data_IF_176386870028
#
_entry.id   IF_176386870028
#
_cell.length_a   1.000
_cell.length_b   1.000
_cell.length_c   1.000
_cell.angle_alpha   90.00
_cell.angle_beta   90.00
_cell.angle_gamma   90.00
#
_symmetry.space_group_name_H-M   'P 1'
#
loop_
_entity.id
_entity.type
_entity.pdbx_description
1 polymer ?
#
# COMPACT_ATOMS: atom_id res chain seq x y z
N UNK A 1 -90.58 37.24 -17.27
CA UNK A 1 -90.07 36.11 -18.21
C UNK A 1 -88.89 35.54 -17.85
N UNK A 2 -88.37 34.71 -16.78
CA UNK A 2 -88.21 33.79 -16.65
C UNK A 2 -87.23 33.47 -17.27
N UNK A 3 -86.85 32.58 -16.55
CA UNK A 3 -85.16 31.06 -16.96
C UNK A 3 -84.13 31.40 -16.61
N UNK A 4 -83.65 31.31 -15.44
CA UNK A 4 -82.68 30.48 -14.96
C UNK A 4 -81.53 29.45 -15.88
N UNK A 5 -80.60 29.55 -14.89
CA UNK A 5 -79.67 28.33 -13.83
C UNK A 5 -79.12 27.83 -15.48
N UNK A 6 -77.79 27.27 -15.55
CA UNK A 6 -77.03 26.12 -14.44
C UNK A 6 -75.63 26.35 -14.57
N UNK A 7 -74.69 26.26 -13.58
CA UNK A 7 -73.64 26.09 -13.32
C UNK A 7 -73.49 24.55 -13.41
N UNK A 8 -72.72 24.01 -14.09
CA UNK A 8 -71.72 22.76 -14.68
C UNK A 8 -70.91 22.91 -13.49
N UNK A 9 -71.35 21.63 -12.17
CA UNK A 9 -70.05 21.14 -11.60
C UNK A 9 -69.39 19.97 -12.24
N UNK A 10 -68.44 20.22 -12.37
CA UNK A 10 -67.61 18.63 -13.35
C UNK A 10 -66.74 18.03 -11.53
N UNK A 11 -67.78 16.78 -11.34
CA UNK A 11 -66.87 16.34 -10.11
C UNK A 11 -65.97 15.38 -10.73
N UNK A 12 -64.45 16.06 -10.40
CA UNK A 12 -63.19 14.94 -10.85
C UNK A 12 -63.21 14.31 -9.58
N UNK A 13 -63.92 13.12 -9.51
CA UNK A 13 -63.23 11.89 -8.48
C UNK A 13 -61.65 12.21 -8.41
N UNK A 14 -61.48 12.32 -7.29
CA UNK A 14 -59.95 12.40 -6.55
C UNK A 14 -59.99 11.15 -5.91
N UNK A 15 -59.81 9.81 -5.88
CA UNK A 15 -59.23 9.04 -4.90
C UNK A 15 -58.18 9.60 -4.10
N UNK A 16 -59.15 9.90 -2.92
CA UNK A 16 -58.04 9.80 -1.51
C UNK A 16 -57.42 8.80 -1.25
N UNK A 17 -56.20 8.52 -1.75
CA UNK A 17 -55.23 7.85 -1.24
C UNK A 17 -54.58 8.32 -0.50
N UNK A 18 -54.65 7.54 0.96
CA UNK A 18 -54.29 7.83 2.13
C UNK A 18 -52.67 7.71 1.86
N UNK A 19 -52.14 8.78 1.21
CA UNK A 19 -50.27 8.92 1.61
C UNK A 19 -50.26 9.01 3.11
N UNK A 20 -48.93 8.49 3.29
CA UNK A 20 -48.55 7.91 4.66
C UNK A 20 -48.04 9.06 4.83
N UNK A 21 -48.58 9.67 6.02
CA UNK A 21 -48.32 11.11 7.06
C UNK A 21 -46.61 10.20 7.33
N UNK A 22 -45.49 10.50 6.12
CA UNK A 22 -44.21 10.19 6.90
C UNK A 22 -43.56 11.30 7.39
N UNK A 23 -43.83 11.61 8.86
CA UNK A 23 -43.17 12.36 9.85
C UNK A 23 -41.55 12.66 9.26
N UNK A 24 -41.37 13.36 7.93
CA UNK A 24 -40.09 13.60 7.63
C UNK A 24 -39.76 14.01 8.98
N UNK A 25 -39.02 13.19 9.40
CA UNK A 25 -37.74 13.91 10.81
C UNK A 25 -36.90 14.24 9.86
N UNK A 26 -36.75 15.62 10.32
CA UNK A 26 -35.94 16.64 9.73
C UNK A 26 -34.40 16.47 9.82
N UNK A 27 -33.47 15.68 9.46
CA UNK A 27 -32.50 15.35 9.89
C UNK A 27 -32.23 16.66 10.53
N UNK A 28 -31.26 16.57 12.11
CA UNK A 28 -31.21 17.58 12.74
C UNK A 28 -30.09 18.07 11.98
N UNK A 29 -29.94 19.58 12.36
CA UNK A 29 -29.15 19.84 11.70
C UNK A 29 -27.27 19.54 12.20
N UNK A 30 -26.28 19.25 11.59
CA UNK A 30 -24.85 18.17 11.74
C UNK A 30 -24.86 19.49 13.07
N UNK A 31 -24.48 18.85 14.11
CA UNK A 31 -23.75 19.43 15.15
C UNK A 31 -22.36 19.64 15.32
N UNK A 32 -21.71 20.95 15.95
CA UNK A 32 -20.53 21.31 15.91
C UNK A 32 -19.84 20.10 16.84
N UNK A 33 -18.60 20.34 16.01
CA UNK A 33 -17.28 18.81 16.97
C UNK A 33 -16.58 19.75 17.71
N UNK A 34 -16.19 18.91 18.80
CA UNK A 34 -14.91 19.70 19.57
C UNK A 34 -13.66 19.15 19.22
N UNK A 35 -13.09 20.23 18.57
CA UNK A 35 -11.64 20.68 18.67
C UNK A 35 -10.34 20.21 19.31
N UNK A 36 -9.56 19.45 19.11
CA UNK A 36 -8.33 19.01 19.72
C UNK A 36 -7.46 19.64 19.21
N UNK A 37 -6.19 19.93 19.73
CA UNK A 37 -5.12 20.25 19.27
C UNK A 37 -3.67 20.19 19.85
N UNK A 38 -2.60 19.63 19.49
CA UNK A 38 -1.38 19.65 20.21
C UNK A 38 -0.78 19.53 19.28
N UNK A 39 0.36 20.24 19.64
CA UNK A 39 1.67 20.93 19.32
C UNK A 39 2.97 19.69 19.30
N UNK A 40 3.28 19.80 18.19
CA UNK A 40 5.05 18.61 17.75
C UNK A 40 6.10 20.04 16.90
N UNK A 41 7.11 19.23 16.92
CA UNK A 41 8.17 20.20 15.83
C UNK A 41 7.38 20.40 14.48
N UNK A 42 6.98 21.57 14.17
CA UNK A 42 6.80 21.96 12.59
C UNK A 42 5.34 21.03 12.46
N UNK A 43 4.45 20.83 13.51
CA UNK A 43 3.29 20.06 12.82
C UNK A 43 2.49 20.65 14.32
N UNK A 44 1.44 20.41 13.78
CA UNK A 44 0.07 20.81 14.60
C UNK A 44 -1.28 19.36 14.30
N UNK A 45 -1.32 18.92 15.02
CA UNK A 45 -1.96 17.15 15.34
C UNK A 45 -3.66 17.88 16.15
N UNK A 46 -4.50 17.33 14.95
CA UNK A 46 -6.14 18.14 15.40
C UNK A 46 -6.47 16.81 15.30
N UNK A 47 -7.67 16.49 16.27
CA UNK A 47 -8.43 15.26 16.40
C UNK A 47 -10.05 16.33 16.97
N UNK A 48 -10.80 15.35 16.93
CA UNK A 48 -12.43 15.71 17.08
C UNK A 48 -13.18 14.71 16.89
N UNK A 49 -14.38 14.59 17.88
CA UNK A 49 -15.82 14.02 18.09
C UNK A 49 -15.85 13.26 16.93
N UNK A 50 -16.72 12.48 16.21
CA UNK A 50 -17.23 11.86 15.39
C UNK A 50 -18.94 12.67 15.61
N UNK A 51 -19.36 13.19 14.22
CA UNK A 51 -20.52 13.67 14.51
C UNK A 51 -21.95 12.74 13.78
N UNK A 52 -22.77 12.74 13.89
CA UNK A 52 -24.09 11.65 13.40
C UNK A 52 -24.38 12.46 12.56
N UNK A 53 -24.36 11.76 11.09
CA UNK A 53 -24.91 12.42 9.96
C UNK A 53 -23.90 12.83 8.89
N UNK A 54 -22.33 13.42 9.80
CA UNK A 54 -21.59 13.83 8.83
C UNK A 54 -20.54 12.49 8.06
N UNK A 55 -20.11 12.92 6.98
CA UNK A 55 -19.42 11.82 6.08
C UNK A 55 -18.11 12.72 6.28
N UNK A 56 -17.71 14.16 6.35
CA UNK A 56 -16.31 14.37 6.11
C UNK A 56 -16.55 15.74 7.48
N UNK A 57 -15.26 16.21 7.40
CA UNK A 57 -14.84 17.66 8.22
C UNK A 57 -14.25 18.59 7.78
N UNK A 58 -14.52 19.87 7.26
CA UNK A 58 -13.48 20.97 7.08
C UNK A 58 -12.90 21.38 7.84
N UNK A 59 -11.78 21.75 7.56
CA UNK A 59 -10.54 22.58 8.63
C UNK A 59 -9.95 23.67 8.29
N UNK A 60 -10.05 24.16 9.12
CA UNK A 60 -10.07 25.97 8.56
C UNK A 60 -8.43 25.84 9.53
N UNK A 61 -7.74 26.56 8.98
CA UNK A 61 -5.91 27.80 9.36
C UNK A 61 -6.35 28.99 9.37
N UNK A 62 -5.87 29.49 10.53
CA UNK A 62 -6.00 31.10 10.78
C UNK A 62 -7.41 31.53 9.87
N UNK A 63 -8.42 31.07 10.28
CA UNK A 63 -10.03 31.68 9.53
C UNK A 63 -9.86 31.05 8.10
N UNK A 64 -9.16 30.59 7.36
CA UNK A 64 -9.37 30.37 6.09
C UNK A 64 -9.61 29.06 6.24
N UNK A 65 -10.40 28.17 4.94
CA UNK A 65 -10.13 27.12 4.75
C UNK A 65 -9.17 26.30 4.54
N UNK A 66 -8.63 25.35 5.17
CA UNK A 66 -7.26 24.74 5.19
C UNK A 66 -7.20 23.38 3.91
N UNK A 67 -8.37 22.49 4.28
CA UNK A 67 -8.87 21.05 3.81
C UNK A 67 -9.75 20.36 4.10
N UNK A 68 -10.50 19.36 3.28
CA UNK A 68 -11.14 18.50 3.96
C UNK A 68 -10.39 17.03 4.21
N UNK A 69 -11.08 16.15 5.17
CA UNK A 69 -10.55 14.88 5.84
C UNK A 69 -12.20 14.24 6.26
N UNK A 70 -12.36 12.55 5.44
CA UNK A 70 -13.08 11.84 6.12
C UNK A 70 -12.69 11.14 7.33
N UNK A 71 -12.21 11.87 8.07
CA UNK A 71 -10.91 11.08 9.14
C UNK A 71 -11.82 12.06 10.66
N UNK A 72 -11.26 11.67 11.54
CA UNK A 72 -11.39 12.13 12.92
C UNK A 72 -10.12 12.64 13.33
N UNK A 73 -9.31 13.01 12.20
CA UNK A 73 -8.07 13.30 12.97
C UNK A 73 -7.17 13.70 11.79
N UNK A 74 -6.37 15.00 11.74
CA UNK A 74 -5.30 15.50 10.75
C UNK A 74 -4.27 16.26 11.23
N UNK A 75 -2.81 15.93 10.67
CA UNK A 75 -1.96 16.67 11.00
C UNK A 75 -1.66 18.23 10.28
N UNK A 76 -1.48 18.76 10.85
CA UNK A 76 -0.71 20.22 9.50
C UNK A 76 0.81 20.31 9.75
N UNK A 77 1.24 19.88 8.92
CA UNK A 77 2.25 19.85 9.02
C UNK A 77 3.63 21.03 8.15
N UNK A 78 4.36 21.06 8.36
CA UNK A 78 5.70 22.01 7.78
C UNK A 78 5.76 23.46 7.91
N UNK A 79 4.99 23.28 9.22
CA UNK A 79 4.86 25.22 10.13
C UNK A 79 6.37 25.42 10.73
N UNK A 80 6.13 26.85 10.80
CA UNK A 80 7.31 27.18 11.66
C UNK A 80 7.45 27.29 13.12
N UNK A 81 7.76 26.36 13.34
CA UNK A 81 8.24 26.50 14.69
C UNK A 81 8.18 27.92 15.50
N UNK A 82 7.73 28.18 16.88
CA UNK A 82 7.62 28.99 17.85
C UNK A 82 6.45 30.09 16.91
N UNK A 83 5.52 29.92 15.68
CA UNK A 83 4.64 30.52 15.44
C UNK A 83 3.14 29.75 15.94
N UNK A 84 2.38 30.82 15.91
CA UNK A 84 1.24 30.64 16.74
C UNK A 84 0.18 30.22 15.48
N UNK A 85 -0.16 29.29 15.47
CA UNK A 85 -1.47 29.05 14.17
C UNK A 85 -2.71 28.54 15.06
N UNK A 86 -4.18 29.25 14.43
CA UNK A 86 -5.72 28.73 14.68
C UNK A 86 -6.26 28.04 13.94
N UNK A 87 -6.79 27.15 14.59
CA UNK A 87 -7.72 26.62 13.81
C UNK A 87 -8.62 26.00 14.87
N UNK A 88 -10.01 25.70 13.34
CA UNK A 88 -11.29 25.55 13.47
C UNK A 88 -11.64 24.16 12.72
N UNK A 89 -12.75 23.45 13.06
CA UNK A 89 -13.47 22.29 11.98
C UNK A 89 -14.84 22.32 12.42
N UNK A 90 -15.33 22.02 11.33
CA UNK A 90 -16.97 22.11 10.47
C UNK A 90 -16.98 20.63 10.31
N UNK A 91 -18.25 19.88 10.91
CA UNK A 91 -19.22 18.85 10.04
C UNK A 91 -19.34 19.11 8.87
N UNK A 92 -18.76 18.08 8.09
CA UNK A 92 -20.08 18.03 6.50
C UNK A 92 -20.82 16.72 6.22
N UNK A 93 -21.67 16.92 5.59
CA UNK A 93 -22.35 15.74 4.84
C UNK A 93 -22.75 16.11 3.26
N UNK A 94 -21.54 15.82 2.60
CA UNK A 94 -21.63 15.99 1.14
C UNK A 94 -22.32 14.91 0.53
N UNK A 95 -23.30 14.01 1.06
CA UNK A 95 -24.42 13.28 0.56
C UNK A 95 -24.99 13.93 0.30
N UNK A 96 -25.86 14.99 0.89
CA UNK A 96 -27.30 15.47 0.67
C UNK A 96 -27.17 16.76 -0.61
N UNK A 97 -28.31 17.43 -0.45
CA UNK A 97 -27.93 18.52 -1.52
C UNK A 97 -28.99 19.64 -0.88
N UNK A 98 -28.94 20.35 -0.74
CA UNK A 98 -27.15 21.55 -0.91
C UNK A 98 -26.34 20.78 -0.09
N UNK A 99 -25.25 20.70 0.20
CA UNK A 99 -24.32 20.49 0.76
C UNK A 99 -24.93 20.53 2.46
N UNK A 100 -24.84 19.87 3.05
CA UNK A 100 -24.93 20.39 4.63
C UNK A 100 -23.38 20.54 5.65
N UNK A 101 -23.35 22.10 6.32
CA UNK A 101 -21.80 22.25 7.08
C UNK A 101 -22.30 22.29 8.91
N UNK A 102 -22.33 22.32 9.65
CA UNK A 102 -22.41 22.29 10.67
C UNK A 102 -21.77 23.89 11.04
N UNK A 103 -21.81 24.65 11.88
CA UNK A 103 -21.25 25.84 12.69
C UNK A 103 -19.61 24.92 12.94
N UNK A 104 -18.85 25.92 12.86
CA UNK A 104 -17.06 26.01 13.31
C UNK A 104 -17.04 25.43 14.61
N UNK A 105 -16.30 24.19 14.97
CA UNK A 105 -15.76 24.42 16.55
C UNK A 105 -15.37 25.77 16.89
N UNK A 106 -15.13 25.63 18.29
CA UNK A 106 -14.60 27.21 19.58
C UNK A 106 -13.11 26.99 18.64
N UNK A 107 -12.51 28.13 18.27
CA UNK A 107 -10.49 28.14 18.12
C UNK A 107 -10.14 27.68 18.53
N UNK A 108 -8.87 27.01 18.02
CA UNK A 108 -7.86 26.29 19.23
C UNK A 108 -6.74 26.68 18.68
N UNK A 109 -5.95 27.70 19.48
CA UNK A 109 -4.48 27.29 18.99
C UNK A 109 -2.81 26.29 19.40
N UNK A 110 -2.13 26.30 18.08
CA UNK A 110 -1.21 25.42 18.14
C UNK A 110 0.18 26.68 17.92
N UNK A 111 1.17 25.92 18.77
CA UNK A 111 2.49 26.79 18.62
C UNK A 111 3.48 25.78 18.60
N UNK A 112 3.64 25.03 17.41
CA UNK A 112 4.88 24.08 16.94
C UNK A 112 5.74 24.69 17.40
N UNK A 113 6.39 23.78 18.73
CA UNK A 113 7.94 23.98 19.20
C UNK A 113 8.59 23.26 18.53
N UNK A 114 10.25 23.03 18.71
CA UNK A 114 11.06 22.57 18.76
C UNK A 114 11.23 21.68 20.06
N UNK A 115 10.78 20.64 20.16
CA UNK A 115 10.86 20.00 21.67
C UNK A 115 11.80 20.21 22.23
N UNK A 116 11.77 21.21 23.33
CA UNK A 116 12.96 21.28 24.49
C UNK A 116 12.55 19.81 25.22
N UNK A 117 13.01 18.89 24.76
CA UNK A 117 12.67 17.63 25.85
C UNK A 117 13.87 17.45 26.71
N UNK A 118 13.06 17.57 27.83
CA UNK A 118 13.93 17.11 29.00
C UNK A 118 15.30 16.11 28.94
N UNK A 119 16.39 16.00 29.02
CA UNK A 119 16.84 15.04 30.04
C UNK A 119 17.08 13.85 30.08
N UNK A 120 16.32 13.34 28.63
CA UNK A 120 15.94 11.85 28.29
C UNK A 120 17.57 11.03 27.36
N UNK A 121 18.68 10.96 27.93
CA UNK A 121 19.81 10.13 27.33
C UNK A 121 19.07 9.47 26.03
N UNK A 122 19.49 9.92 24.75
CA UNK A 122 19.47 8.45 24.32
C UNK A 122 20.41 7.18 24.17
N UNK A 123 19.83 6.32 24.20
CA UNK A 123 20.59 4.82 24.43
C UNK A 123 20.93 4.41 22.67
N UNK A 124 22.05 3.84 22.75
CA UNK A 124 22.60 3.54 21.68
C UNK A 124 21.68 2.66 20.58
N UNK A 125 21.48 2.93 19.61
CA UNK A 125 21.17 1.74 18.64
C UNK A 125 21.32 0.32 18.63
N UNK A 126 21.01 -0.80 18.59
CA UNK A 126 21.45 -2.01 17.88
C UNK A 126 21.31 -2.11 16.96
N UNK A 127 22.87 -2.12 16.15
CA UNK A 127 23.18 -2.09 14.62
C UNK A 127 23.72 -3.78 14.18
N UNK A 128 22.38 -4.17 13.10
CA UNK A 128 22.37 -5.34 12.20
C UNK A 128 22.90 -4.75 11.29
N UNK A 129 23.55 -5.68 10.32
CA UNK A 129 24.78 -5.46 9.04
C UNK A 129 24.86 -6.64 8.47
N UNK A 130 23.91 -6.80 7.13
CA UNK A 130 24.26 -8.00 5.97
C UNK A 130 24.50 -7.47 4.77
N UNK A 131 25.05 -8.24 4.20
CA UNK A 131 26.12 -8.18 3.03
C UNK A 131 25.12 -9.20 1.74
N UNK A 132 25.42 -7.85 0.95
CA UNK A 132 25.31 -8.35 -0.57
C UNK A 132 26.23 -8.24 -1.90
N UNK A 133 25.68 -8.58 -2.89
CA UNK A 133 26.74 -8.08 -4.14
C UNK A 133 26.47 -7.00 -4.13
N UNK A 134 28.01 -5.88 -4.31
CA UNK A 134 28.50 -4.34 -3.94
C UNK A 134 27.42 -3.54 -2.55
N UNK A 135 26.80 -4.33 -2.26
CA UNK A 135 25.66 -3.62 -1.11
C UNK A 135 26.20 -4.33 0.44
N UNK A 136 25.75 -3.28 1.62
CA UNK A 136 25.66 -3.63 3.11
C UNK A 136 24.41 -3.25 2.85
N UNK A 137 23.55 -4.17 3.65
CA UNK A 137 21.94 -3.73 4.00
C UNK A 137 22.41 -3.50 5.86
N UNK A 138 21.69 -2.14 5.88
CA UNK A 138 21.67 -1.95 7.72
C UNK A 138 20.36 -1.66 8.00
N UNK A 139 20.47 -2.34 9.64
CA UNK A 139 19.37 -2.24 9.91
C UNK A 139 19.47 -2.23 11.75
N UNK A 140 18.38 -1.45 12.21
CA UNK A 140 18.73 -0.97 13.80
C UNK A 140 17.36 -1.44 14.19
N UNK A 141 17.45 -1.56 15.54
CA UNK A 141 16.00 -1.53 16.72
C UNK A 141 15.33 0.53 16.34
N UNK A 142 14.49 0.70 16.53
CA UNK A 142 13.87 2.25 17.19
C UNK A 142 14.39 2.42 18.43
N UNK A 143 14.79 3.71 18.76
CA UNK A 143 15.23 4.20 19.84
C UNK A 143 14.48 5.41 20.69
N UNK A 144 14.21 5.52 21.44
CA UNK A 144 12.56 6.46 22.25
C UNK A 144 13.36 7.59 22.11
N UNK A 145 12.11 8.70 21.83
CA UNK A 145 12.67 10.12 21.70
C UNK A 145 13.27 10.33 20.04
N UNK A 146 14.09 9.37 19.55
CA UNK A 146 15.18 9.61 18.25
C UNK A 146 14.12 9.95 17.30
N UNK A 147 14.41 11.41 16.09
CA UNK A 147 13.73 11.42 15.21
C UNK A 147 14.19 10.82 13.62
N UNK A 148 15.59 10.77 13.90
CA UNK A 148 16.28 9.92 12.80
C UNK A 148 17.73 9.83 13.26
N UNK A 149 18.57 8.96 12.58
CA UNK A 149 19.81 8.20 12.51
C UNK A 149 21.00 8.84 12.03
N UNK A 150 22.02 9.03 12.66
CA UNK A 150 23.27 9.19 11.87
C UNK A 150 24.04 7.29 11.44
N UNK A 151 24.40 7.38 9.87
CA UNK A 151 24.90 6.14 9.78
C UNK A 151 26.25 6.68 9.47
N UNK A 152 27.50 5.96 10.35
CA UNK A 152 28.77 6.33 9.54
C UNK A 152 29.39 5.21 9.06
N UNK A 153 30.46 4.94 8.70
CA UNK A 153 31.15 4.42 7.67
C UNK A 153 32.62 4.42 7.76
N UNK A 154 33.49 3.73 7.73
CA UNK A 154 34.55 3.48 8.41
C UNK A 154 35.09 4.45 9.36
N UNK A 155 34.26 4.89 10.40
CA UNK A 155 34.36 6.10 10.94
C UNK A 155 33.96 7.59 11.09
N UNK A 156 33.69 7.61 9.19
CA UNK A 156 33.24 9.11 9.09
C UNK A 156 31.79 8.72 8.48
N UNK A 157 31.35 10.04 9.10
CA UNK A 157 29.46 10.61 9.02
C UNK A 157 29.48 9.77 7.40
N UNK A 158 28.22 8.93 6.84
CA UNK A 158 28.16 8.89 5.52
C UNK A 158 26.69 9.25 5.39
N UNK A 159 25.55 9.22 6.02
CA UNK A 159 24.18 9.56 5.48
C UNK A 159 23.16 9.48 7.10
N UNK A 160 22.08 10.16 7.38
CA UNK A 160 21.23 10.06 7.76
C UNK A 160 20.21 9.79 7.42
N UNK A 161 19.51 8.60 8.16
CA UNK A 161 18.31 8.20 8.07
C UNK A 161 17.14 8.42 8.81
N UNK A 162 15.63 8.75 8.07
CA UNK A 162 14.66 8.63 9.02
C UNK A 162 14.21 7.32 9.61
N UNK A 163 13.94 6.21 8.75
CA UNK A 163 13.83 4.70 9.28
C UNK A 163 15.19 4.32 9.75
N UNK A 164 14.33 3.17 9.84
CA UNK A 164 15.64 2.09 10.99
C UNK A 164 16.04 0.81 9.92
N UNK A 165 16.04 1.24 8.49
CA UNK A 165 17.16 0.79 8.12
C UNK A 165 17.34 1.74 6.88
N UNK A 166 18.78 0.91 6.09
CA UNK A 166 19.45 2.21 5.20
C UNK A 166 20.60 0.89 4.28
N UNK A 167 20.16 1.42 2.55
CA UNK A 167 21.34 -0.09 2.25
C UNK A 167 22.50 1.13 1.58
N UNK A 168 23.89 1.00 2.03
CA UNK A 168 24.96 0.98 1.10
C UNK A 168 25.60 0.05 -0.35
N UNK A 169 25.48 1.55 -1.26
CA UNK A 169 25.23 0.50 -2.72
C UNK A 169 26.48 0.85 -3.17
N UNK A 170 26.78 0.49 -4.53
CA UNK A 170 28.21 0.75 -5.20
C UNK A 170 29.54 0.35 -4.12
N UNK A 171 29.86 -0.23 -3.59
CA UNK A 171 30.59 -1.16 -2.73
C UNK A 171 31.37 -2.46 -3.64
N UNK A 172 32.88 -1.75 -3.01
CA UNK A 172 33.69 -3.27 -3.79
C UNK A 172 33.52 -4.29 -3.18
N UNK A 173 33.18 -5.65 -4.20
CA UNK A 173 33.44 -6.80 -3.53
C UNK A 173 34.97 -7.33 -3.03
N UNK A 174 34.52 -7.95 -2.09
CA UNK A 174 35.67 -8.32 -1.20
C UNK A 174 36.30 -7.48 -0.07
N UNK A 175 35.66 -5.92 -0.22
CA UNK A 175 36.42 -4.93 0.90
C UNK A 175 35.73 -4.96 2.05
N UNK A 176 36.19 -4.74 3.07
CA UNK A 176 35.85 -4.93 4.41
C UNK A 176 35.08 -3.32 4.50
N UNK A 177 33.77 -2.97 4.66
CA UNK A 177 33.85 -1.70 5.52
C UNK A 177 32.98 -1.85 6.72
N UNK A 178 33.45 -0.71 7.75
CA UNK A 178 32.80 -0.88 9.01
C UNK A 178 31.43 0.49 9.48
N UNK A 179 30.74 -0.19 10.18
CA UNK A 179 29.28 0.68 10.30
C UNK A 179 29.07 1.06 12.11
N UNK A 180 28.88 2.45 11.65
CA UNK A 180 28.13 2.57 13.16
C UNK A 180 26.82 2.98 12.63
N UNK A 181 25.99 3.01 13.94
CA UNK A 181 24.75 4.15 14.04
C UNK A 181 24.59 4.66 14.99
N UNK A 182 23.97 5.70 15.11
CA UNK A 182 23.82 6.79 16.37
C UNK A 182 22.22 7.68 16.48
N UNK A 183 21.46 7.51 17.10
CA UNK A 183 20.13 7.84 17.37
C UNK A 183 20.38 9.73 17.19
N UNK A 184 19.79 10.29 16.55
CA UNK A 184 19.64 11.97 16.77
C UNK A 184 18.19 12.19 17.42
N UNK A 185 18.06 13.30 18.15
CA UNK A 185 16.76 13.67 18.47
C UNK A 185 16.69 15.32 17.79
N UNK A 186 16.53 14.96 16.59
CA UNK A 186 16.60 16.96 15.36
C UNK A 186 15.64 17.58 15.77
N UNK A 187 14.74 17.28 17.11
CA UNK A 187 13.97 17.98 17.61
C UNK A 187 14.09 18.45 18.70
N UNK A 188 15.51 18.41 19.22
CA UNK A 188 15.57 18.97 20.53
C UNK A 188 16.53 20.05 20.21
N UNK A 189 17.16 21.52 21.74
CA UNK A 189 18.24 21.85 21.39
C UNK A 189 18.86 22.16 22.50
N UNK A 190 20.54 21.99 22.35
CA UNK A 190 20.42 21.45 20.88
C UNK A 190 20.47 20.37 20.46
N UNK A 191 20.49 19.87 19.73
CA UNK A 191 20.46 18.39 18.80
C UNK A 191 21.27 17.45 19.58
N UNK A 192 20.74 16.30 20.15
CA UNK A 192 21.28 15.43 21.33
C UNK A 192 21.47 14.25 20.00
N UNK A 193 22.79 13.71 20.21
CA UNK A 193 22.86 12.31 19.60
C UNK A 193 23.20 11.24 21.08
N UNK A 194 22.86 9.87 20.48
CA UNK A 194 23.12 8.73 21.49
C UNK A 194 24.87 8.36 21.31
N UNK A 195 25.56 7.73 22.10
CA UNK A 195 26.49 7.01 21.65
C UNK A 195 26.52 6.35 20.45
N UNK A 196 27.51 6.04 19.86
CA UNK A 196 27.33 5.16 18.50
C UNK A 196 27.24 3.86 18.94
N UNK A 197 26.19 3.09 17.78
CA UNK A 197 26.34 1.23 18.10
C UNK A 197 27.67 0.63 18.37
N UNK A 198 27.57 -0.47 19.09
CA UNK A 198 29.03 -1.46 18.37
C UNK A 198 29.10 -1.32 16.91
N UNK A 199 30.43 -1.10 16.21
CA UNK A 199 31.16 -1.22 15.54
C UNK A 199 30.59 -2.76 14.84
N UNK A 200 29.98 -2.60 13.56
CA UNK A 200 29.83 -3.85 12.40
C UNK A 200 30.34 -4.34 11.69
N UNK A 201 31.03 -4.72 11.24
CA UNK A 201 32.04 -5.31 9.68
C UNK A 201 31.07 -6.06 8.91
N UNK A 202 30.68 -5.60 7.76
CA UNK A 202 30.50 -5.80 6.44
C UNK A 202 31.20 -5.94 5.30
N UNK A 203 31.37 -7.11 4.83
CA UNK A 203 32.30 -7.73 3.42
C UNK A 203 31.30 -7.67 2.54
N UNK A 204 31.15 -7.30 1.28
CA UNK A 204 30.03 -7.00 0.20
C UNK A 204 30.99 -8.31 -0.63
N UNK A 205 30.16 -9.54 -0.92
CA UNK A 205 30.82 -10.59 -1.62
C UNK A 205 30.28 -10.69 -3.45
N UNK A 206 31.29 -10.58 -3.87
CA UNK A 206 30.96 -10.78 -5.22
C UNK A 206 30.74 -12.29 -5.92
N UNK A 207 30.69 -13.28 -5.07
CA UNK A 207 30.38 -14.69 -5.24
C UNK A 207 28.89 -14.84 -4.96
N UNK A 208 28.11 -15.35 -5.93
CA UNK A 208 26.88 -15.69 -5.26
C UNK A 208 26.81 -16.63 -4.09
N UNK A 209 26.38 -15.46 -2.87
CA UNK A 209 26.33 -16.26 -1.15
C UNK A 209 24.95 -16.92 -1.91
N UNK A 210 24.96 -18.25 -1.78
CA UNK A 210 23.63 -18.88 -1.44
C UNK A 210 22.54 -18.28 -0.90
N UNK A 211 21.58 -17.41 -1.33
CA UNK A 211 20.62 -17.31 -0.86
C UNK A 211 19.87 -18.93 0.31
N UNK A 212 20.35 -18.72 1.75
CA UNK A 212 19.90 -19.95 2.36
C UNK A 212 18.65 -20.60 1.54
N UNK A 213 17.37 -20.19 0.69
CA UNK A 213 17.04 -20.81 0.23
C UNK A 213 16.87 -21.19 -1.39
N UNK A 214 18.25 -20.67 -2.18
CA UNK A 214 18.15 -20.60 -3.50
C UNK A 214 18.12 -19.64 -4.73
N UNK A 215 17.17 -19.29 -3.88
CA UNK A 215 16.59 -17.67 -4.75
C UNK A 215 17.44 -16.99 -4.99
N UNK A 216 16.79 -16.36 -6.55
CA UNK A 216 18.20 -15.35 -6.92
C UNK A 216 17.90 -13.85 -6.74
N UNK A 217 16.63 -13.45 -5.84
CA UNK A 217 16.09 -12.18 -5.35
C UNK A 217 16.81 -12.23 -3.41
N UNK A 218 17.76 -11.72 -3.08
CA UNK A 218 18.01 -11.31 -1.63
C UNK A 218 16.67 -11.13 -0.48
N UNK A 219 16.74 -11.05 0.74
CA UNK A 219 15.67 -10.32 1.51
C UNK A 219 15.94 -8.44 1.46
N UNK A 220 17.24 -8.17 1.11
CA UNK A 220 17.73 -6.83 0.93
C UNK A 220 17.44 -6.28 -0.59
N UNK A 221 17.59 -6.75 -1.66
CA UNK A 221 16.71 -6.46 -2.88
C UNK A 221 15.36 -6.71 -2.48
N UNK A 222 14.51 -7.50 -1.83
CA UNK A 222 13.33 -7.20 -1.88
C UNK A 222 12.71 -6.31 -0.74
N UNK A 223 13.05 -5.39 -0.06
CA UNK A 223 13.48 -4.88 0.96
C UNK A 223 13.62 -3.02 -0.29
N UNK A 224 14.43 -3.57 -0.94
CA UNK A 224 14.37 -2.36 -1.87
C UNK A 224 13.42 -2.00 -2.75
N UNK A 225 13.05 -3.39 -3.62
CA UNK A 225 11.78 -3.13 -4.40
C UNK A 225 10.82 -2.77 -3.64
N UNK A 226 10.40 -3.15 -2.52
CA UNK A 226 9.29 -2.93 -1.62
C UNK A 226 9.06 -2.13 -0.36
N UNK A 227 10.08 -0.86 -0.50
CA UNK A 227 10.20 -0.32 0.57
C UNK A 227 9.08 0.19 2.01
N UNK A 228 7.90 0.54 1.51
CA UNK A 228 6.66 0.76 2.15
C UNK A 228 5.43 -0.10 2.16
N UNK A 229 6.12 -1.37 2.08
CA UNK A 229 4.77 -2.99 1.71
C UNK A 229 4.20 -3.04 3.25
N UNK A 230 3.20 -3.47 2.98
CA UNK A 230 2.49 -4.17 3.84
C UNK A 230 3.11 -5.19 4.83
N UNK A 231 3.10 -5.26 6.04
CA UNK A 231 3.57 -6.18 6.90
C UNK A 231 3.30 -7.31 6.96
N UNK A 232 1.92 -7.81 6.21
CA UNK A 232 1.25 -8.98 5.57
C UNK A 232 2.65 -9.56 4.84
N UNK A 233 3.13 -9.09 3.46
CA UNK A 233 4.25 -9.27 2.61
C UNK A 233 5.55 -9.56 2.95
N UNK A 234 6.01 -10.93 4.03
CA UNK A 234 7.06 -10.94 4.42
C UNK A 234 7.99 -11.58 2.94
N UNK A 235 9.26 -11.18 3.17
CA UNK A 235 10.35 -12.61 2.30
C UNK A 235 9.80 -13.49 2.63
N UNK A 236 10.68 -13.69 3.82
CA UNK A 236 10.64 -15.10 4.19
C UNK A 236 8.56 -16.47 3.69
N UNK A 237 7.66 -15.43 3.66
CA UNK A 237 6.15 -16.08 2.82
C UNK A 237 7.08 -16.22 1.36
N UNK A 238 7.51 -15.42 0.93
CA UNK A 238 7.88 -15.29 -0.85
C UNK A 238 8.18 -16.80 -0.73
N UNK A 239 9.80 -16.80 0.15
CA UNK A 239 10.63 -17.69 0.05
C UNK A 239 9.85 -19.11 0.10
N UNK A 240 9.15 -19.10 1.20
CA UNK A 240 8.41 -20.27 1.76
C UNK A 240 7.56 -21.11 0.87
N UNK A 241 7.36 -20.17 -0.27
CA UNK A 241 5.97 -20.72 -1.14
C UNK A 241 6.95 -21.13 -2.70
N UNK A 242 7.93 -20.94 -2.79
CA UNK A 242 9.02 -21.36 -4.24
C UNK A 242 9.19 -22.49 -4.57
N UNK A 243 8.75 -23.41 -3.08
CA UNK A 243 8.86 -25.03 -2.93
C UNK A 243 7.52 -25.44 -4.19
N UNK A 244 6.50 -24.41 -4.01
CA UNK A 244 5.11 -25.07 -4.70
C UNK A 244 5.22 -24.79 -6.32
N UNK A 245 6.37 -24.36 -6.86
CA UNK A 245 6.94 -24.03 -8.24
C UNK A 245 8.32 -24.00 -8.20
N UNK A 246 9.32 -25.81 -8.40
CA UNK A 246 10.63 -25.03 -8.36
C UNK A 246 11.02 -24.94 -9.74
N UNK A 247 10.78 -24.64 -10.89
CA UNK A 247 10.84 -24.39 -11.85
C UNK A 247 11.33 -22.58 -11.83
N UNK A 248 10.08 -21.86 -11.39
CA UNK A 248 10.05 -20.14 -11.36
C UNK A 248 11.16 -19.43 -10.76
N UNK A 249 11.70 -18.81 -11.58
CA UNK A 249 13.17 -18.19 -11.47
C UNK A 249 14.58 -19.11 -11.10
N UNK A 250 14.39 -20.08 -11.53
CA UNK A 250 15.47 -21.18 -11.52
C UNK A 250 15.37 -21.99 -12.94
N UNK A 251 14.99 -21.58 -14.09
CA UNK A 251 14.87 -22.42 -15.29
C UNK A 251 16.06 -21.13 -15.64
N UNK A 252 16.79 -21.64 -17.22
CA UNK A 252 17.56 -21.15 -18.00
C UNK A 252 19.06 -20.11 -17.39
N UNK A 253 19.78 -19.72 -17.83
CA UNK A 253 20.43 -18.84 -16.96
C UNK A 253 20.52 -17.99 -15.95
N UNK A 254 21.16 -17.83 -15.35
CA UNK A 254 21.18 -17.05 -13.98
C UNK A 254 20.45 -15.40 -14.17
N UNK A 255 20.47 -14.86 -15.51
CA UNK A 255 19.99 -13.89 -16.29
C UNK A 255 18.77 -14.13 -16.30
N UNK A 256 18.02 -15.00 -17.24
CA UNK A 256 17.09 -15.28 -17.32
C UNK A 256 16.22 -15.53 -15.95
N UNK A 257 16.85 -16.23 -14.63
CA UNK A 257 16.30 -16.47 -13.44
C UNK A 257 16.16 -14.80 -12.90
N UNK A 258 17.13 -14.04 -13.23
CA UNK A 258 17.13 -12.79 -12.23
C UNK A 258 15.80 -12.13 -13.13
N UNK A 259 15.89 -11.98 -14.43
CA UNK A 259 14.72 -11.75 -15.55
C UNK A 259 13.01 -12.02 -15.12
N UNK A 260 13.19 -13.57 -14.86
CA UNK A 260 11.92 -13.80 -14.09
C UNK A 260 11.25 -13.24 -13.32
N UNK A 261 12.14 -13.34 -12.12
CA UNK A 261 11.93 -12.70 -10.99
C UNK A 261 11.54 -11.62 -10.97
N UNK A 262 12.50 -10.26 -11.34
CA UNK A 262 12.11 -8.97 -11.31
C UNK A 262 10.62 -8.86 -11.98
N UNK A 263 10.22 -9.47 -13.17
CA UNK A 263 9.19 -9.82 -14.29
C UNK A 263 7.68 -9.79 -13.27
N UNK A 264 8.07 -10.56 -12.41
CA UNK A 264 6.81 -11.25 -11.46
C UNK A 264 6.79 -10.49 -10.49
N UNK A 265 7.79 -9.76 -9.89
CA UNK A 265 7.53 -8.74 -8.55
C UNK A 265 7.52 -7.76 -9.02
N UNK A 266 8.18 -6.91 -10.62
CA UNK A 266 7.23 -5.97 -11.51
C UNK A 266 5.86 -5.89 -11.43
N UNK A 267 4.97 -7.07 -11.59
CA UNK A 267 3.82 -6.77 -12.34
C UNK A 267 3.34 -7.07 -10.79
N UNK A 268 3.81 -7.81 -9.47
CA UNK A 268 3.09 -7.97 -8.23
C UNK A 268 2.70 -6.33 -7.84
N UNK A 269 3.75 -5.89 -8.06
CA UNK A 269 4.00 -4.41 -7.40
C UNK A 269 2.79 -3.21 -8.29
N UNK A 270 2.59 -3.37 -9.52
CA UNK A 270 1.48 -3.09 -10.30
C UNK A 270 -0.12 -3.42 -9.62
N UNK A 271 0.00 -4.70 -9.28
CA UNK A 271 -1.54 -5.24 -8.94
C UNK A 271 -1.84 -4.64 -7.24
N UNK A 272 -0.69 -4.50 -6.53
CA UNK A 272 -0.77 -4.07 -5.26
C UNK A 272 -0.41 -2.91 -4.92
N UNK A 273 -0.18 -1.82 -5.52
CA UNK A 273 0.41 -0.61 -5.11
C UNK A 273 1.62 -0.53 -4.65
N UNK A 274 2.52 -1.73 -5.01
CA UNK A 274 4.10 -1.69 -4.47
C UNK A 274 3.52 -2.72 -2.77
N UNK A 275 2.80 -3.48 -2.62
CA UNK A 275 2.43 -4.59 -1.92
C UNK A 275 1.60 -3.83 -0.36
N UNK A 276 1.31 -2.59 -0.71
CA UNK A 276 0.59 -1.89 0.58
C UNK A 276 -0.90 -2.19 0.44
N UNK A 277 -1.25 -3.06 -0.68
CA UNK A 277 -2.67 -3.55 -0.39
C UNK A 277 -2.66 -4.99 -0.71
N UNK A 278 -3.55 -5.45 0.25
CA UNK A 278 -3.67 -7.09 0.61
C UNK A 278 -5.18 -7.63 -0.27
N UNK A 279 -5.92 -6.80 -0.41
CA UNK A 279 -7.28 -7.04 -0.57
C UNK A 279 -7.75 -5.73 -1.67
N UNK A 280 -8.60 -6.26 -2.72
CA UNK A 280 -8.96 -5.12 -3.59
C UNK A 280 -9.67 -3.89 -2.85
N UNK A 281 -9.15 -2.37 -3.03
CA UNK A 281 -9.92 -1.40 -2.76
C UNK A 281 -11.19 -0.99 -3.19
N UNK A 282 -12.11 -0.90 -4.16
CA UNK A 282 -13.24 -0.74 -4.45
C UNK A 282 -14.09 -2.17 -3.78
N UNK A 283 -14.81 -1.49 -2.31
CA UNK A 283 -15.53 -2.65 -2.47
C UNK A 283 -17.10 -2.42 -2.89
N UNK A 284 -17.08 -2.21 -3.60
CA UNK A 284 -18.70 -1.67 -4.43
C UNK A 284 -18.06 -3.18 -5.52
N UNK A 285 -16.93 -3.59 -5.74
CA UNK A 285 -16.94 -4.68 -6.86
C UNK A 285 -16.89 -5.93 -6.13
N UNK A 286 -16.93 -6.28 -4.82
CA UNK A 286 -17.17 -7.11 -4.36
C UNK A 286 -18.22 -8.55 -4.48
N UNK A 287 -18.73 -8.26 -5.00
CA UNK A 287 -20.22 -9.01 -5.20
C UNK A 287 -20.31 -9.75 -6.70
N UNK A 288 -19.33 -8.78 -7.33
CA UNK A 288 -18.95 -9.44 -8.84
C UNK A 288 -18.86 -10.30 -9.33
N UNK A 289 -17.73 -10.97 -8.25
CA UNK A 289 -16.49 -11.82 -8.30
C UNK A 289 -16.78 -13.42 -8.74
N UNK A 290 -18.23 -13.49 -8.09
CA UNK A 290 -19.04 -14.71 -8.26
C UNK A 290 -19.83 -14.93 -9.92
N UNK A 291 -19.28 -15.87 -10.73
CA UNK A 291 -19.59 -16.09 -11.64
C UNK A 291 -20.50 -17.51 -11.71
N UNK A 292 -21.61 -16.99 -10.96
CA UNK A 292 -22.87 -18.74 -10.54
C UNK A 292 -22.82 -19.47 -12.17
N UNK A 293 -22.54 -18.78 -13.14
CA UNK A 293 -22.40 -20.21 -14.79
C UNK A 293 -21.55 -21.01 -14.70
N UNK A 294 -20.33 -20.73 -13.42
CA UNK A 294 -19.49 -21.60 -13.48
C UNK A 294 -19.81 -23.16 -12.31
N UNK A 295 -20.18 -23.93 -13.05
CA UNK A 295 -20.51 -25.21 -12.14
C UNK A 295 -19.42 -26.05 -12.05
N UNK A 296 -18.22 -26.00 -12.21
CA UNK A 296 -16.84 -26.79 -11.93
C UNK A 296 -16.38 -26.16 -11.24
N UNK A 297 -16.34 -24.86 -10.35
CA UNK A 297 -16.54 -24.21 -8.96
C UNK A 297 -17.20 -23.02 -8.37
N UNK A 298 -17.96 -23.73 -7.98
CA UNK A 298 -19.72 -23.18 -7.97
C UNK A 298 -18.94 -21.89 -6.42
N UNK A 299 -19.81 -20.99 -6.41
CA UNK A 299 -19.60 -20.04 -4.97
C UNK A 299 -19.82 -20.62 -4.48
N UNK A 300 -19.35 -20.76 -2.81
CA UNK A 300 -19.82 -21.19 -1.74
C UNK A 300 -20.45 -20.38 -0.89
N UNK A 301 -21.35 -20.44 -0.37
CA UNK A 301 -22.56 -20.00 0.76
C UNK A 301 -22.05 -19.33 1.23
N UNK A 302 -22.07 -17.62 1.42
CA UNK A 302 -21.69 -16.83 2.46
C UNK A 302 -19.85 -16.17 1.72
N UNK A 303 -19.67 -16.75 0.62
CA UNK A 303 -18.20 -16.61 0.42
C UNK A 303 -18.29 -15.30 -0.97
N UNK A 304 -16.49 -14.77 -0.78
CA UNK A 304 -16.86 -13.66 -1.90
C UNK A 304 -15.33 -13.78 -2.45
N UNK A 305 -15.16 -13.41 -3.78
CA UNK A 305 -14.11 -13.60 -4.36
C UNK A 305 -13.79 -12.44 -5.11
N UNK A 306 -12.86 -11.63 -4.33
CA UNK A 306 -12.69 -10.32 -4.90
C UNK A 306 -11.12 -10.14 -4.63
N UNK A 307 -10.60 -9.88 -5.22
CA UNK A 307 -8.84 -9.27 -5.55
C UNK A 307 -8.18 -9.51 -3.84
N UNK A 308 -7.47 -10.46 -3.85
CA UNK A 308 -6.35 -10.66 -2.74
C UNK A 308 -5.01 -11.10 -3.47
N UNK A 309 -4.46 -10.30 -1.94
CA UNK A 309 -2.85 -10.99 -2.63
C UNK A 309 -1.91 -10.34 -3.83
N UNK A 310 -0.61 -10.76 -4.13
CA UNK A 310 0.29 -10.56 -4.52
C UNK A 310 -0.26 -10.63 -5.78
N UNK A 311 -1.11 -11.13 -6.62
CA UNK A 311 -1.29 -11.56 -7.79
C UNK A 311 -3.00 -10.30 -7.91
N UNK A 312 -4.14 -9.79 -6.90
CA UNK A 312 -5.19 -9.68 -6.66
C UNK A 312 -5.50 -11.15 -7.13
N UNK A 313 -5.83 -12.31 -7.05
CA UNK A 313 -6.32 -13.31 -7.33
C UNK A 313 -8.07 -13.08 -7.28
N UNK A 314 -8.69 -13.25 -7.96
CA UNK A 314 -10.04 -13.16 -8.75
C UNK A 314 -10.96 -13.75 -9.16
N UNK A 315 -12.32 -14.45 -8.61
CA UNK A 315 -13.62 -15.01 -8.93
C UNK A 315 -13.63 -15.77 -8.71
N UNK A 316 -14.44 -16.64 -8.19
CA UNK A 316 -14.61 -18.18 -7.80
C UNK A 316 -13.77 -19.02 -8.71
N UNK A 317 -14.05 -19.29 -10.34
CA UNK A 317 -13.37 -20.23 -10.76
C UNK A 317 -11.19 -20.20 -10.80
N UNK A 318 -10.99 -19.29 -10.49
CA UNK A 318 -9.67 -18.61 -10.19
C UNK A 318 -9.22 -19.46 -8.55
N UNK A 319 -10.01 -19.00 -7.67
CA UNK A 319 -10.22 -19.54 -6.17
C UNK A 319 -9.89 -21.09 -5.93
N UNK A 320 -11.22 -21.55 -7.10
CA UNK A 320 -11.03 -23.18 -7.34
C UNK A 320 -10.38 -23.44 -7.33
N UNK A 321 -9.88 -23.35 -9.03
CA UNK A 321 -8.35 -24.47 -9.66
C UNK A 321 -7.03 -24.05 -8.79
N UNK A 322 -6.60 -22.56 -8.00
CA UNK A 322 -5.30 -22.46 -7.27
C UNK A 322 -5.89 -23.56 -6.12
N UNK A 323 -7.11 -23.33 -5.92
CA UNK A 323 -6.92 -24.24 -4.44
C UNK A 323 -6.93 -25.39 -4.90
N UNK A 324 -7.66 -25.73 -5.82
CA UNK A 324 -7.18 -27.84 -6.37
C UNK A 324 -5.85 -27.81 -6.50
N UNK A 325 -4.38 -27.13 -7.09
CA UNK A 325 -3.50 -26.83 -7.01
C UNK A 325 -2.61 -26.99 -5.96
N UNK A 326 -2.82 -26.73 -5.29
CA UNK A 326 -1.98 -26.11 -3.99
C UNK A 326 -2.65 -27.14 -2.92
N UNK A 327 -3.51 -27.56 -2.89
CA UNK A 327 -4.01 -28.58 -2.06
C UNK A 327 -4.49 -27.61 -1.07
N UNK A 328 -5.39 -26.35 -1.00
CA UNK A 328 -5.81 -25.39 -0.08
C UNK A 328 -7.39 -25.18 -0.47
N UNK A 329 -8.25 -24.95 0.50
CA UNK A 329 -9.39 -24.78 0.62
C UNK A 329 -9.92 -23.23 -0.01
N UNK A 330 -9.25 -23.11 -1.23
CA UNK A 330 -9.54 -21.61 -1.26
C UNK A 330 -10.99 -21.07 -1.99
N UNK A 331 -11.53 -22.12 -2.41
CA UNK A 331 -13.16 -22.21 -2.66
C UNK A 331 -14.00 -21.62 -1.99
N UNK A 332 -14.16 -22.72 -0.99
CA UNK A 332 -14.44 -22.54 0.58
C UNK A 332 -14.06 -21.60 1.61
N UNK A 333 -12.74 -20.96 1.57
CA UNK A 333 -12.20 -20.16 2.32
C UNK A 333 -11.27 -18.96 1.91
N UNK A 334 -11.99 -18.77 0.51
CA UNK A 334 -11.47 -17.96 0.16
C UNK A 334 -10.10 -16.64 0.67
N UNK A 335 -10.71 -16.22 2.12
CA UNK A 335 -9.64 -15.70 3.13
C UNK A 335 -8.73 -15.71 3.61
N UNK A 336 -7.94 -17.11 3.32
CA UNK A 336 -6.74 -17.36 3.43
C UNK A 336 -5.78 -16.54 2.77
N UNK A 337 -6.30 -16.20 1.47
CA UNK A 337 -5.05 -15.57 0.62
C UNK A 337 -4.69 -14.23 1.28
N UNK A 338 -5.55 -13.63 2.05
CA UNK A 338 -5.44 -12.58 2.57
C UNK A 338 -5.03 -12.58 3.89
N UNK A 339 -5.19 -13.75 4.39
CA UNK A 339 -4.79 -14.00 6.12
C UNK A 339 -3.40 -14.56 6.10
N UNK A 340 -2.71 -15.94 5.42
CA UNK A 340 -1.26 -16.21 5.48
C UNK A 340 -0.76 -15.68 4.55
N UNK A 341 0.23 -14.95 4.78
CA UNK A 341 1.61 -14.67 3.38
C UNK A 341 1.83 -15.89 2.72
N UNK A 342 2.12 -16.94 2.74
CA UNK A 342 2.73 -17.85 2.14
C UNK A 342 1.45 -18.44 1.15
N UNK A 343 0.50 -18.54 1.75
CA UNK A 343 -0.53 -19.15 0.57
C UNK A 343 -0.63 -17.67 -0.32
N UNK A 344 -0.88 -16.96 0.29
CA UNK A 344 -0.62 -15.49 -0.80
C UNK A 344 0.51 -15.46 -2.02
N UNK A 345 1.40 -15.62 -1.54
CA UNK A 345 2.43 -15.97 -2.79
C UNK A 345 2.61 -17.52 -3.12
N UNK A 346 1.79 -18.12 -2.67
CA UNK A 346 1.66 -19.50 -3.29
C UNK A 346 0.76 -19.37 -4.63
N UNK A 347 -0.62 -18.62 -4.71
CA UNK A 347 -1.16 -18.03 -5.54
C UNK A 347 -0.54 -17.50 -6.69
N UNK A 348 -0.38 -16.53 -6.48
CA UNK A 348 0.68 -15.43 -7.43
C UNK A 348 1.61 -16.63 -7.95
N UNK A 349 2.16 -17.45 -7.61
CA UNK A 349 3.63 -18.23 -8.25
C UNK A 349 2.44 -19.20 -9.22
N UNK A 350 1.26 -19.81 -8.77
CA UNK A 350 0.67 -20.66 -9.04
C UNK A 350 0.15 -20.32 -10.39
N UNK A 351 -0.54 -18.73 -10.05
CA UNK A 351 -1.11 -18.15 -11.54
C UNK A 351 -0.15 -17.89 -12.60
N UNK A 352 1.26 -17.17 -12.40
CA UNK A 352 2.42 -17.09 -12.58
C UNK A 352 3.20 -18.46 -13.54
N UNK A 353 3.18 -19.50 -12.97
CA UNK A 353 3.88 -20.87 -13.62
C UNK A 353 2.82 -21.45 -14.50
N UNK A 354 1.51 -21.53 -14.34
CA UNK A 354 0.34 -22.91 -15.04
C UNK A 354 -0.70 -21.44 -15.63
N UNK A 355 -1.13 -20.57 -15.43
CA UNK A 355 -2.26 -19.83 -16.08
C UNK A 355 -1.72 -19.25 -17.20
N UNK A 356 -2.56 -18.95 -18.40
CA UNK A 356 -2.20 -17.99 -19.55
C UNK A 356 -3.18 -16.99 -19.86
N UNK A 357 -4.28 -16.91 -19.06
CA UNK A 357 -4.91 -15.84 -18.77
C UNK A 357 -5.54 -15.02 -19.67
N UNK A 358 -5.80 -13.61 -20.41
CA UNK A 358 -6.10 -13.32 -21.18
C UNK A 358 -5.23 -13.31 -22.77
N UNK A 359 -3.84 -13.96 -22.00
CA UNK A 359 -2.70 -14.45 -22.93
C UNK A 359 -2.44 -15.91 -23.56
N UNK A 360 -1.23 -16.51 -24.63
CA UNK A 360 -1.35 -17.49 -25.16
C UNK A 360 -0.42 -18.45 -24.72
N UNK A 361 0.29 -17.78 -23.60
CA UNK A 361 0.93 -18.65 -23.20
C UNK A 361 1.19 -18.22 -21.19
N UNK A 362 2.00 -18.98 -20.48
CA UNK A 362 2.33 -18.43 -18.99
C UNK A 362 3.02 -17.75 -18.79
N UNK A 363 3.62 -16.74 -18.07
CA UNK A 363 4.44 -15.60 -17.94
C UNK A 363 5.62 -16.36 -17.37
N UNK A 364 5.94 -17.58 -17.07
CA UNK A 364 7.00 -18.04 -16.75
C UNK A 364 7.59 -18.50 -18.22
N UNK A 365 6.70 -18.56 -19.33
CA UNK A 365 7.04 -19.23 -20.65
C UNK A 365 7.19 -18.20 -21.41
N UNK A 366 6.81 -17.07 -21.33
CA UNK A 366 7.29 -15.58 -21.83
C UNK A 366 8.98 -15.13 -21.33
N UNK A 367 9.00 -15.43 -20.20
CA UNK A 367 10.32 -15.14 -19.91
C UNK A 367 11.54 -15.92 -20.05
N UNK A 368 11.34 -17.01 -20.16
CA UNK A 368 12.37 -18.42 -20.38
C UNK A 368 12.43 -18.38 -21.76
N UNK A 369 11.20 -18.60 -22.44
CA UNK A 369 11.40 -18.48 -24.14
C UNK A 369 11.84 -17.47 -24.49
N UNK A 370 12.07 -16.11 -24.00
CA UNK A 370 12.39 -14.85 -24.64
C UNK A 370 11.58 -14.22 -25.53
N UNK A 371 10.04 -14.65 -25.12
CA UNK A 371 9.25 -14.09 -25.65
C UNK A 371 8.82 -12.37 -25.29
N UNK A 372 9.33 -12.17 -24.18
CA UNK A 372 9.41 -11.03 -23.95
C UNK A 372 8.62 -10.60 -22.53
N UNK A 373 8.67 -9.64 -21.97
CA UNK A 373 7.76 -8.83 -20.65
C UNK A 373 6.28 -8.80 -21.10
N UNK A 374 6.32 -8.17 -22.35
CA UNK A 374 5.04 -7.89 -22.94
C UNK A 374 4.02 -9.16 -22.96
N UNK A 375 4.18 -10.07 -22.92
CA UNK A 375 3.29 -11.00 -22.69
C UNK A 375 3.25 -11.67 -21.39
N UNK A 376 4.02 -11.28 -20.93
CA UNK A 376 3.34 -11.70 -19.12
C UNK A 376 2.30 -10.59 -19.07
N UNK A 377 2.29 -9.39 -19.12
CA UNK A 377 0.91 -8.47 -19.46
C UNK A 377 -0.13 -8.90 -19.54
N UNK A 378 -0.01 -9.22 -21.02
CA UNK A 378 -1.05 -9.86 -21.38
C UNK A 378 -1.73 -10.85 -21.09
N UNK A 379 -1.03 -12.05 -20.22
CA UNK A 379 -1.61 -13.01 -19.55
C UNK A 379 -1.85 -12.81 -18.64
N UNK A 380 -1.62 -11.27 -17.98
CA UNK A 380 -1.97 -10.88 -16.51
C UNK A 380 -3.75 -9.79 -16.75
N UNK A 381 -3.42 -9.09 -17.34
CA UNK A 381 -4.45 -8.12 -17.55
C UNK A 381 -4.43 -7.62 -19.31
N UNK A 382 -4.13 -8.60 -20.00
CA UNK A 382 -3.95 -8.46 -21.62
C UNK A 382 -5.28 -7.56 -21.94
N UNK A 383 -6.75 -8.26 -21.64
CA UNK A 383 -7.79 -7.94 -22.05
C UNK A 383 -8.00 -6.22 -21.80
N UNK A 384 -7.68 -6.13 -20.85
CA UNK A 384 -8.01 -4.45 -20.49
C UNK A 384 -6.69 -3.81 -20.48
N UNK A 385 -5.56 -4.18 -20.78
CA UNK A 385 -4.38 -2.92 -21.06
C UNK A 385 -3.73 -2.87 -22.26
N UNK A 386 -3.46 -4.23 -23.10
CA UNK A 386 -2.69 -4.75 -24.07
C UNK A 386 -3.62 -3.87 -25.01
N UNK A 387 -2.85 -3.84 -26.25
CA UNK A 387 -3.53 -3.82 -27.58
C UNK A 387 -4.19 -1.72 -27.91
N UNK A 388 -3.27 -1.32 -26.64
CA UNK A 388 -4.04 0.51 -26.66
C UNK A 388 -4.73 0.71 -25.52
N UNK A 389 -5.19 -0.58 -25.14
CA UNK A 389 -6.45 -0.42 -23.97
C UNK A 389 -6.09 0.59 -22.41
N UNK A 390 -4.91 -0.08 -21.83
CA UNK A 390 -4.43 0.60 -20.88
C UNK A 390 -2.78 1.02 -21.13
N UNK A 391 -2.62 1.78 -21.96
CA UNK A 391 -0.99 2.27 -21.88
C UNK A 391 -0.44 2.81 -20.49
N UNK A 392 -1.53 3.64 -19.83
CA UNK A 392 -0.55 3.97 -18.86
C UNK A 392 -0.09 2.88 -17.54
N UNK A 393 -1.02 1.67 -17.67
CA UNK A 393 -1.08 0.46 -16.67
C UNK A 393 0.56 -0.14 -17.33
N UNK A 394 0.25 -0.47 -18.61
CA UNK A 394 1.63 -0.85 -19.18
C UNK A 394 2.78 -0.35 -19.18
N UNK A 395 2.73 0.78 -19.15
CA UNK A 395 4.15 1.73 -18.99
C UNK A 395 4.32 1.23 -17.02
N UNK A 396 3.82 1.28 -16.61
CA UNK A 396 4.02 1.61 -15.07
C UNK A 396 4.34 -0.08 -14.55
N UNK A 397 4.02 -0.81 -15.32
CA UNK A 397 4.31 -2.13 -15.38
C UNK A 397 5.98 -2.19 -16.19
N UNK A 398 6.00 -1.55 -17.09
CA UNK A 398 7.13 -1.94 -17.89
C UNK A 398 8.38 -0.80 -16.66
N UNK A 399 8.21 0.25 -15.83
CA UNK A 399 9.08 0.75 -14.97
C UNK A 399 9.33 0.08 -13.86
N UNK A 400 8.22 -0.57 -13.65
CA UNK A 400 8.47 -1.83 -12.34
C UNK A 400 9.37 -2.50 -12.73
N UNK A 401 9.49 -3.48 -13.62
CA UNK A 401 10.09 -4.37 -14.08
C UNK A 401 11.21 -3.79 -14.56
N UNK A 402 11.54 -2.81 -15.20
CA UNK A 402 13.08 -2.09 -15.45
C UNK A 402 13.60 -1.68 -14.24
N UNK A 403 13.37 -1.37 -13.17
CA UNK A 403 13.35 -0.76 -12.23
C UNK A 403 14.27 -1.86 -11.60
N UNK A 404 13.22 -3.32 -11.21
CA UNK A 404 13.59 -4.38 -10.35
C UNK A 404 15.09 -5.07 -11.42
N UNK A 405 14.82 -5.51 -12.11
CA UNK A 405 15.86 -5.73 -13.11
C UNK A 405 16.92 -5.14 -13.34
N UNK A 406 17.31 -3.62 -13.01
CA UNK A 406 18.38 -3.06 -12.62
C UNK A 406 18.97 -3.64 -11.01
N UNK A 407 17.71 -3.55 -10.26
CA UNK A 407 18.68 -3.80 -8.85
C UNK A 407 18.75 -5.18 -8.36
N UNK A 408 18.49 -6.09 -9.63
CA UNK A 408 19.08 -7.39 -9.78
C UNK A 408 20.47 -7.57 -10.87
N UNK A 409 20.96 -6.65 -11.36
CA UNK A 409 22.14 -6.42 -12.31
C UNK A 409 21.93 -6.94 -13.67
N UNK A 410 20.56 -6.95 -14.46
CA UNK A 410 19.80 -7.59 -15.56
C UNK A 410 19.64 -6.79 -16.67
N UNK A 411 19.48 -6.99 -17.92
CA UNK A 411 19.02 -6.59 -18.53
C UNK A 411 17.65 -7.45 -18.70
N UNK A 412 16.91 -6.30 -19.31
CA UNK A 412 15.13 -6.17 -19.46
C UNK A 412 14.93 -7.17 -20.30
N UNK A 413 16.05 -7.67 -21.55
CA UNK A 413 15.73 -7.92 -22.74
C UNK A 413 14.83 -6.95 -23.67
N UNK A 414 14.25 -7.92 -24.81
CA UNK A 414 12.97 -6.68 -25.98
C UNK A 414 11.72 -7.62 -25.55
N UNK A 415 10.77 -6.86 -26.25
CA UNK A 415 9.59 -6.90 -26.65
C UNK A 415 8.92 -6.55 -24.75
N UNK A 416 8.67 -5.37 -24.34
CA UNK A 416 8.85 -4.92 -23.19
C UNK A 416 7.04 -4.77 -22.80
N UNK A 417 6.61 -4.13 -23.99
CA UNK A 417 4.60 -3.72 -23.91
C UNK A 417 4.36 -4.82 -24.93
N UNK A 418 3.04 -4.78 -24.46
CA UNK A 418 1.64 -4.99 -25.33
C UNK A 418 0.99 -4.33 -25.76
#
# INVERSE_FOLDING_TARGET
MKSSVVKFLLIIVIVIGSVPLYSLTAFGALATPTLNVTASSGTCNLSWNAISGANGYDVYRNGSWYRWVNTLSTADTGLSNGTTYTYTVAAQNANVTPIETSPQSVSRTCTPSAGGGGGGSLSAPTLNVSASSATCSLSWNSVANATGYDVYRNGSWYRWASGLSTIDSGLSNGTTYTYTVAAQNANSSPVVSSPQSASKACTPNGTTNPNPSGFVVSQAQFNQMFPNRNSFYTYSGLVAALSSYPAFANTGSDTIKKREAAAFLGNVAQETGHLQFVVELNTANYPHYCNTANTQYPCAPGKQYYGRGPIQLSWNYNYGAAGAALGLPLLSNPDLVAQDASVAWRTALWFWVTQTGAGVMTSHNAIVNGSGFGQTIRTINGSLECNGGNPTAVNNRVNYFTNFANILGVSTGGNLTC
#
